data_IF_420287122105
#
_entry.id   IF_420287122105
#
_cell.length_a   1.000
_cell.length_b   1.000
_cell.length_c   1.000
_cell.angle_alpha   90.00
_cell.angle_beta   90.00
_cell.angle_gamma   90.00
#
_symmetry.space_group_name_H-M   'P 1'
#
loop_
_entity.id
_entity.type
_entity.pdbx_description
1 polymer ?
#
# COMPACT_ATOMS: atom_id res chain seq x y z
N UNK A 1 -13.43 -10.01 13.47
CA UNK A 1 -11.94 -10.30 13.03
C UNK A 1 -11.90 -9.56 11.66
N UNK A 2 -12.02 -8.06 11.54
CA UNK A 2 -11.59 -6.93 10.38
C UNK A 2 -10.62 -7.41 9.75
N UNK A 3 -10.64 -7.88 8.65
CA UNK A 3 -9.59 -8.70 7.91
C UNK A 3 -9.70 -7.16 6.89
N UNK A 4 -8.13 -7.11 6.91
CA UNK A 4 -7.53 -5.99 5.63
C UNK A 4 -8.42 -6.36 4.26
N UNK A 5 -8.82 -5.64 3.53
CA UNK A 5 -8.75 -5.71 2.03
C UNK A 5 -7.87 -6.56 1.36
N UNK A 6 -8.42 -6.90 0.30
CA UNK A 6 -7.61 -8.28 -0.25
C UNK A 6 -6.70 -7.35 -1.07
N UNK A 7 -6.49 -6.27 -1.86
CA UNK A 7 -5.98 -5.56 -2.84
C UNK A 7 -4.13 -4.92 -1.31
N UNK A 8 -4.55 -4.30 -0.30
CA UNK A 8 -3.70 -3.96 0.79
C UNK A 8 -2.93 -5.11 1.19
N UNK A 9 -3.81 -6.36 1.53
CA UNK A 9 -3.25 -7.22 2.11
C UNK A 9 -2.10 -8.08 1.30
N UNK A 10 -2.52 -8.30 -0.04
CA UNK A 10 -1.63 -8.68 -1.31
C UNK A 10 -0.43 -7.54 -1.18
N UNK A 11 -0.58 -6.30 -1.65
CA UNK A 11 0.53 -5.76 -1.99
C UNK A 11 1.52 -5.25 -0.70
N UNK A 12 0.96 -5.42 0.67
CA UNK A 12 2.28 -5.84 1.97
C UNK A 12 2.45 -6.81 1.93
N UNK A 13 2.50 -7.99 1.54
CA UNK A 13 2.82 -9.32 1.85
C UNK A 13 4.38 -8.96 0.36
N UNK A 14 4.07 -8.47 -0.26
CA UNK A 14 4.92 -8.14 -1.59
C UNK A 14 6.31 -6.90 -0.52
N UNK A 15 6.09 -6.11 -0.17
CA UNK A 15 6.72 -5.46 0.29
C UNK A 15 7.44 -5.12 1.76
N UNK A 16 6.55 -6.05 2.44
CA UNK A 16 6.78 -6.58 3.49
C UNK A 16 7.14 -8.00 3.88
N UNK A 17 8.11 -8.93 3.12
CA UNK A 17 8.97 -10.13 3.06
C UNK A 17 8.73 -11.11 4.65
N UNK A 18 8.85 -12.24 4.38
CA UNK A 18 8.93 -12.76 5.30
C UNK A 18 10.45 -12.58 6.30
N UNK A 19 9.83 -12.55 7.72
CA UNK A 19 11.50 -11.29 8.46
C UNK A 19 11.59 -10.02 8.69
N UNK A 20 11.00 -9.15 7.65
CA UNK A 20 10.70 -8.28 7.34
C UNK A 20 10.41 -7.51 9.23
N UNK A 21 10.98 -6.39 9.96
CA UNK A 21 10.56 -6.16 11.40
C UNK A 21 9.08 -5.40 11.32
N UNK A 22 8.59 -4.52 10.68
CA UNK A 22 7.20 -4.63 10.59
C UNK A 22 6.31 -5.18 9.57
N UNK A 23 6.23 -6.78 9.41
CA UNK A 23 5.49 -7.81 9.10
C UNK A 23 4.45 -7.70 10.21
N UNK A 24 5.21 -7.88 11.09
CA UNK A 24 4.46 -8.36 12.33
C UNK A 24 3.30 -7.20 12.77
N UNK A 25 3.16 -6.36 12.03
CA UNK A 25 1.78 -5.41 12.54
C UNK A 25 0.77 -5.12 11.49
N UNK A 26 0.98 -6.33 10.37
CA UNK A 26 0.18 -6.76 9.31
C UNK A 26 -1.31 -7.57 9.57
N UNK A 27 -1.39 -8.56 10.23
CA UNK A 27 -2.58 -8.82 11.39
C UNK A 27 -3.02 -7.88 11.80
N UNK A 28 -2.88 -6.73 12.86
CA UNK A 28 -3.11 -5.94 13.54
C UNK A 28 -3.71 -4.90 13.09
N UNK A 29 -3.21 -4.09 11.78
CA UNK A 29 -3.71 -3.27 10.58
C UNK A 29 -5.36 -3.32 10.38
N UNK A 30 -5.44 -1.85 10.41
CA UNK A 30 -7.17 -1.80 10.08
C UNK A 30 -6.69 -0.03 9.03
N UNK A 31 -7.41 -0.15 7.87
CA UNK A 31 -7.56 0.91 7.19
C UNK A 31 -8.53 1.82 7.80
N UNK A 32 -8.25 3.08 8.37
CA UNK A 32 -8.97 4.42 8.46
C UNK A 32 -9.72 4.61 7.34
N UNK A 33 -9.02 5.06 6.26
CA UNK A 33 -9.52 5.79 5.41
C UNK A 33 -9.14 5.52 3.76
N UNK A 34 -9.34 5.93 2.71
CA UNK A 34 -8.96 5.87 1.63
C UNK A 34 -8.63 7.27 0.58
N UNK A 35 -7.99 8.10 0.36
CA UNK A 35 -8.11 9.14 -0.22
C UNK A 35 -9.18 9.36 -1.48
N UNK A 36 -10.06 10.21 -1.68
CA UNK A 36 -10.72 10.47 -2.29
C UNK A 36 -10.41 11.39 -3.45
N UNK A 37 -9.28 11.94 -3.34
CA UNK A 37 -8.77 13.09 -4.47
C UNK A 37 -8.44 12.31 -6.17
N UNK A 38 -8.39 10.99 -5.83
CA UNK A 38 -7.91 10.30 -7.13
C UNK A 38 -6.34 9.72 -6.71
N UNK A 39 -5.83 10.08 -5.87
CA UNK A 39 -4.62 9.19 -5.11
C UNK A 39 -4.90 7.97 -4.89
N UNK A 40 -3.94 7.03 -4.80
CA UNK A 40 -4.46 5.34 -4.35
C UNK A 40 -3.68 5.51 -2.57
N UNK A 41 -4.38 6.12 -2.09
CA UNK A 41 -3.99 6.22 -0.86
C UNK A 41 -4.91 5.44 0.18
N UNK A 42 -4.12 4.41 0.75
CA UNK A 42 -4.65 3.88 2.46
C UNK A 42 -4.58 3.96 3.76
N UNK A 43 -4.74 5.15 3.97
CA UNK A 43 -4.74 5.28 5.68
C UNK A 43 -4.58 4.20 6.49
N UNK A 44 -4.08 3.86 7.40
CA UNK A 44 -4.00 3.15 8.80
C UNK A 44 -4.21 4.19 10.08
N UNK A 45 -4.98 3.04 10.78
CA UNK A 45 -4.98 3.27 12.29
C UNK A 45 -4.49 3.63 12.97
N UNK A 46 -4.22 4.70 13.65
CA UNK A 46 -3.18 4.66 15.61
C UNK A 46 -2.46 5.43 14.27
N UNK A 47 -1.73 6.09 13.59
CA UNK A 47 -0.83 6.80 13.62
C UNK A 47 -1.49 8.39 13.76
N UNK A 48 -0.81 9.46 14.11
CA UNK A 48 -1.21 10.69 14.60
C UNK A 48 -1.25 11.92 14.07
N UNK A 49 0.25 11.89 12.95
CA UNK A 49 0.41 12.64 11.97
C UNK A 49 1.54 12.18 10.75
N UNK A 50 0.84 11.99 9.71
CA UNK A 50 1.58 11.16 8.60
C UNK A 50 2.51 12.14 8.27
N UNK A 51 2.65 13.72 8.83
CA UNK A 51 3.92 14.20 7.95
C UNK A 51 5.00 13.91 8.51
N UNK A 52 5.46 12.79 9.33
CA UNK A 52 6.47 12.35 9.76
C UNK A 52 6.82 11.29 9.68
N UNK A 53 6.14 10.39 8.97
CA UNK A 53 6.35 9.24 7.92
C UNK A 53 7.57 9.21 6.86
N UNK A 54 8.62 7.88 7.06
CA UNK A 54 9.71 7.90 6.08
C UNK A 54 9.07 6.98 5.30
N UNK A 55 9.30 6.32 4.26
CA UNK A 55 9.07 5.41 3.26
C UNK A 55 9.68 4.12 3.74
N UNK A 56 9.25 3.10 4.54
CA UNK A 56 9.90 1.99 4.86
C UNK A 56 10.27 0.71 3.78
N UNK A 57 9.37 0.57 2.95
CA UNK A 57 9.57 0.04 1.62
C UNK A 57 8.97 0.54 -0.03
N UNK A 58 8.96 -0.08 -0.75
CA UNK A 58 8.27 0.01 -2.24
C UNK A 58 8.57 -1.06 -3.21
N UNK A 59 8.11 -0.67 -4.37
CA UNK A 59 8.00 -1.74 -5.43
C UNK A 59 7.18 -0.89 -6.74
N UNK A 60 8.58 -0.95 -7.33
CA UNK A 60 7.92 -0.51 -9.20
C UNK A 60 7.00 -1.35 -9.79
N UNK A 61 6.23 -0.60 -10.10
CA UNK A 61 4.95 -0.96 -11.55
C UNK A 61 5.10 -0.91 -12.74
N UNK A 62 6.74 -1.19 -13.26
CA UNK A 62 6.94 -1.41 -14.31
C UNK A 62 7.08 -0.13 -14.74
N UNK A 63 6.71 0.95 -16.13
CA UNK A 63 6.80 1.99 -16.29
C UNK A 63 5.87 2.81 -16.14
N UNK A 64 4.83 2.50 -15.44
CA UNK A 64 3.53 2.94 -15.30
C UNK A 64 3.15 3.67 -13.46
N UNK A 65 4.24 3.57 -12.39
CA UNK A 65 4.34 3.89 -11.34
C UNK A 65 4.84 2.76 -10.27
N UNK A 66 4.77 3.34 -9.08
CA UNK A 66 5.27 2.66 -7.88
C UNK A 66 3.96 2.53 -6.93
N UNK A 67 4.56 1.27 -5.74
CA UNK A 67 3.88 1.74 -4.44
C UNK A 67 4.91 1.70 -3.26
N UNK A 68 4.24 2.70 -2.28
CA UNK A 68 5.11 3.48 -1.00
C UNK A 68 4.89 3.09 -0.47
N UNK A 69 5.25 2.60 1.14
CA UNK A 69 4.82 1.92 2.06
C UNK A 69 5.31 2.77 3.16
N UNK A 70 4.59 3.88 3.94
CA UNK A 70 5.07 4.78 5.08
C UNK A 70 4.98 4.29 6.38
N UNK A 71 6.18 4.11 6.93
CA UNK A 71 5.86 3.96 8.55
C UNK A 71 6.22 5.54 9.40
N UNK A 72 5.76 5.61 10.86
CA UNK A 72 5.98 6.87 11.72
C UNK A 72 6.76 6.39 12.75
N UNK A 73 7.38 6.32 13.98
CA UNK A 73 8.17 5.54 14.83
C UNK A 73 8.17 4.41 14.78
N UNK A 74 8.37 3.45 13.23
CA UNK A 74 8.09 2.26 13.33
C UNK A 74 7.04 1.34 13.55
N UNK A 75 5.70 2.33 13.14
CA UNK A 75 4.20 1.96 13.04
C UNK A 75 3.79 2.15 11.74
N UNK A 76 3.24 1.51 10.85
CA UNK A 76 3.05 1.93 9.37
C UNK A 76 1.84 2.60 9.28
N UNK A 77 2.03 3.54 8.67
CA UNK A 77 1.26 5.02 8.62
C UNK A 77 0.26 4.70 7.55
N UNK A 78 0.96 4.51 6.09
CA UNK A 78 -0.10 4.53 5.00
C UNK A 78 0.79 3.46 3.81
N UNK A 79 -0.43 3.28 2.87
CA UNK A 79 0.06 2.64 1.51
C UNK A 79 -0.40 3.40 0.46
N UNK A 80 0.61 4.29 -0.75
CA UNK A 80 0.06 5.39 -1.64
C UNK A 80 0.78 4.60 -2.77
N UNK A 81 0.06 4.63 -3.79
CA UNK A 81 0.36 4.68 -5.08
C UNK A 81 0.92 6.06 -6.01
N UNK A 82 1.68 5.80 -6.53
CA UNK A 82 2.71 6.93 -7.44
C UNK A 82 2.24 6.62 -8.77
N UNK A 83 1.14 6.69 -9.45
CA UNK A 83 0.76 6.34 -10.59
C UNK A 83 1.30 7.63 -12.26
N UNK A 84 1.95 7.64 -12.73
CA UNK A 84 2.55 8.08 -14.21
C UNK A 84 1.85 7.98 -15.51
N UNK A 85 0.58 7.19 -15.01
CA UNK A 85 -0.60 6.80 -16.11
C UNK A 85 -2.18 7.43 -15.97
N UNK A 86 -2.48 7.80 -17.25
CA UNK A 86 -4.21 8.30 -17.19
C UNK A 86 -5.04 7.54 -17.47
N UNK A 87 -6.15 6.62 -16.87
CA UNK A 87 -6.01 7.03 -15.25
C UNK A 87 -4.92 6.40 -14.49
N UNK A 88 -5.31 6.89 -13.58
CA UNK A 88 -4.26 6.91 -12.28
C UNK A 88 -4.70 5.16 -11.91
N UNK A 89 -3.43 4.32 -11.69
CA UNK A 89 -3.13 3.37 -11.01
C UNK A 89 -3.89 3.23 -9.47
N UNK A 90 -5.05 1.89 -9.56
CA UNK A 90 -5.27 1.60 -8.18
C UNK A 90 -4.45 0.74 -7.52
N UNK A 91 -4.56 0.69 -6.10
CA UNK A 91 -4.14 -0.40 -5.06
C UNK A 91 -4.65 -2.11 -5.73
N UNK A 92 -5.86 -2.20 -6.57
CA UNK A 92 -6.33 -2.97 -7.29
C UNK A 92 -5.42 -3.61 -8.09
N UNK A 93 -4.79 -2.50 -9.05
CA UNK A 93 -4.08 -2.41 -10.19
C UNK A 93 -3.13 -2.99 -9.73
N UNK A 94 -2.32 -2.54 -8.76
CA UNK A 94 -0.33 -2.60 -8.03
C UNK A 94 -1.19 -4.23 -7.81
N UNK A 95 -2.27 -4.99 -6.82
CA UNK A 95 -1.97 -5.85 -6.49
C UNK A 95 -1.86 -7.02 -7.61
N UNK A 96 -2.63 -6.72 -8.48
CA UNK A 96 -2.69 -7.69 -9.50
C UNK A 96 -1.30 -7.66 -10.52
N UNK A 97 -0.57 -6.50 -10.75
CA UNK A 97 0.62 -6.41 -11.08
C UNK A 97 1.61 -7.16 -10.54
N UNK A 98 1.81 -7.11 -9.35
CA UNK A 98 2.81 -7.88 -8.28
C UNK A 98 2.53 -9.44 -8.30
N UNK A 99 1.02 -9.48 -8.42
CA UNK A 99 1.23 -10.91 -8.89
C UNK A 99 1.53 -11.69 -10.15
N UNK A 100 1.75 -10.83 -10.81
CA UNK A 100 1.92 -11.51 -12.09
C UNK A 100 0.84 -11.34 -12.85
N UNK A 101 -0.37 -10.93 -12.63
CA UNK A 101 -1.39 -11.16 -13.32
C UNK A 101 -1.41 -10.34 -14.47
N UNK A 102 -1.83 -10.32 -15.97
CA UNK A 102 -1.92 -9.51 -16.76
C UNK A 102 -2.71 -8.18 -16.37
N UNK A 103 -3.08 -7.46 -16.82
CA UNK A 103 -3.44 -6.18 -16.45
C UNK A 103 -4.82 -6.21 -17.01
N UNK A 104 -6.07 -6.78 -16.79
CA UNK A 104 -7.33 -6.96 -17.42
C UNK A 104 -8.21 -5.45 -17.00
N UNK A 105 -8.60 -5.09 -18.13
CA UNK A 105 -9.78 -4.05 -17.94
C UNK A 105 -10.39 -4.05 -16.84
N UNK A 106 -10.83 -3.06 -16.18
CA UNK A 106 -11.82 -2.40 -15.21
C UNK A 106 -13.13 -2.27 -15.87
#
# INVERSE_FOLDING_TARGET
>A
MTQLPDDIARTLDVLLPEGHPLRAQVPHLRVESRCRCGCSTALFAGVADGARSEVVAEAAIGSDGEVLLFADEGRLSWLEVCSWTDPKLTLADVARFLRGEPAGPS
#
